data_IF_257264330359
#
_entry.id   IF_257264330359
#
_cell.length_a   1.000
_cell.length_b   1.000
_cell.length_c   1.000
_cell.angle_alpha   90.00
_cell.angle_beta   90.00
_cell.angle_gamma   90.00
#
_symmetry.space_group_name_H-M   'P 1'
#
loop_
_entity.id
_entity.type
_entity.pdbx_description
1 polymer ?
#
# COMPACT_ATOMS: atom_id res chain seq x y z
N UNK A 1 13.67 -12.70 -6.74
CA UNK A 1 13.28 -12.53 -5.68
C UNK A 1 11.76 -11.66 -5.63
N UNK A 2 11.45 -12.48 -6.80
CA UNK A 2 9.34 -11.53 -6.59
C UNK A 2 8.73 -12.42 -6.53
N UNK A 3 8.46 -13.15 -5.78
CA UNK A 3 7.50 -14.35 -5.34
C UNK A 3 7.72 -13.86 -3.95
N UNK A 4 8.99 -13.78 -3.08
CA UNK A 4 8.73 -13.31 -1.60
C UNK A 4 8.13 -12.00 -1.61
N UNK A 5 7.80 -10.80 -2.28
CA UNK A 5 7.52 -9.60 -1.96
C UNK A 5 6.11 -9.63 -2.24
N UNK A 6 5.67 -10.41 -3.39
CA UNK A 6 4.05 -10.85 -3.81
C UNK A 6 3.58 -11.32 -2.55
N UNK A 7 3.88 -12.41 -2.16
CA UNK A 7 3.40 -12.91 -0.95
C UNK A 7 3.40 -12.46 0.39
N UNK A 8 3.98 -11.72 0.18
CA UNK A 8 4.26 -10.58 1.58
C UNK A 8 3.04 -9.62 1.81
N UNK A 9 2.74 -9.02 0.25
CA UNK A 9 2.06 -8.41 -0.18
C UNK A 9 0.46 -8.78 -0.13
N UNK A 10 0.42 -9.75 -0.50
CA UNK A 10 -0.92 -10.37 -0.29
C UNK A 10 -1.38 -11.33 0.91
N UNK A 11 -0.02 -11.39 1.56
CA UNK A 11 -0.73 -11.84 3.08
C UNK A 11 -1.26 -10.47 3.74
N UNK A 12 -0.21 -9.40 3.65
CA UNK A 12 -1.16 -7.58 4.37
C UNK A 12 -2.20 -7.85 3.68
N UNK A 13 -2.47 -8.01 2.30
CA UNK A 13 -4.03 -8.07 1.95
C UNK A 13 -5.05 -8.45 2.51
N UNK A 14 -4.75 -9.97 2.98
CA UNK A 14 -5.80 -11.22 3.26
C UNK A 14 -6.13 -10.69 4.40
N UNK A 15 -5.03 -9.78 5.62
CA UNK A 15 -5.06 -9.41 7.01
C UNK A 15 -5.86 -7.99 7.32
N UNK A 16 -5.62 -7.31 6.05
CA UNK A 16 -6.32 -6.27 6.30
C UNK A 16 -7.84 -6.69 6.00
N UNK A 17 -8.13 -7.37 4.70
CA UNK A 17 -9.53 -7.64 4.19
C UNK A 17 -10.05 -8.85 5.81
N UNK A 18 -9.51 -9.11 5.88
CA UNK A 18 -10.38 -9.97 7.75
C UNK A 18 -10.59 -8.85 8.57
N UNK A 19 -9.80 -8.09 9.30
CA UNK A 19 -9.57 -6.75 10.02
C UNK A 19 -11.00 -5.93 9.85
N UNK A 20 -10.86 -5.76 8.19
CA UNK A 20 -11.91 -4.77 7.63
C UNK A 20 -13.35 -5.67 7.77
N UNK A 21 -13.16 -6.78 8.04
CA UNK A 21 -14.57 -7.40 7.60
C UNK A 21 -15.42 -7.98 6.63
N UNK A 22 -14.73 -7.72 5.24
CA UNK A 22 -15.58 -7.36 3.84
C UNK A 22 -16.48 -8.74 3.88
N UNK A 23 -17.38 -8.05 3.59
CA UNK A 23 -18.36 -9.19 3.57
C UNK A 23 -18.62 -9.67 1.80
N UNK A 24 -19.41 -10.51 1.69
CA UNK A 24 -19.79 -10.62 0.02
C UNK A 24 -19.98 -9.88 -0.62
N UNK A 25 -21.14 -8.93 -0.25
CA UNK A 25 -21.34 -7.62 -0.92
C UNK A 25 -20.48 -6.82 -1.37
N UNK A 26 -19.06 -6.70 -0.68
CA UNK A 26 -18.20 -5.72 -0.64
C UNK A 26 -17.42 -6.37 -1.49
N UNK A 27 -17.27 -7.52 -1.74
CA UNK A 27 -15.66 -7.94 -2.67
C UNK A 27 -15.61 -7.50 -3.49
N UNK A 28 -16.14 -6.85 -4.79
CA UNK A 28 -15.88 -6.41 -5.65
C UNK A 28 -15.45 -5.37 -5.58
N UNK A 29 -15.75 -4.50 -4.47
CA UNK A 29 -14.83 -3.27 -4.55
C UNK A 29 -13.38 -3.89 -3.46
N UNK A 30 -13.48 -4.52 -2.57
CA UNK A 30 -12.24 -4.82 -2.23
C UNK A 30 -11.33 -5.65 -3.46
N UNK A 31 -11.59 -6.03 -4.22
CA UNK A 31 -10.78 -6.62 -5.21
C UNK A 31 -9.86 -5.51 -5.93
N UNK A 32 -10.95 -4.15 -6.30
CA UNK A 32 -10.41 -2.98 -6.68
C UNK A 32 -8.89 -2.33 -5.62
N UNK A 33 -9.59 -2.72 -3.91
CA UNK A 33 -8.28 -2.18 -3.61
C UNK A 33 -7.16 -2.80 -3.65
N UNK A 34 -7.57 -4.13 -3.42
CA UNK A 34 -6.47 -4.99 -3.13
C UNK A 34 -5.50 -4.99 -4.55
N UNK A 35 -5.98 -5.08 -5.58
CA UNK A 35 -5.45 -5.00 -6.96
C UNK A 35 -4.39 -3.59 -6.70
N UNK A 36 -5.06 -2.60 -6.56
CA UNK A 36 -3.81 -1.15 -6.34
C UNK A 36 -2.85 -0.93 -5.29
N UNK A 37 -3.19 -1.64 -4.29
CA UNK A 37 -2.04 -2.66 -3.51
C UNK A 37 -1.08 -2.88 -4.51
N UNK A 38 -1.62 -4.22 -4.82
CA UNK A 38 -0.52 -4.99 -5.33
C UNK A 38 0.18 -3.95 -6.12
N UNK A 39 -0.13 -3.37 -7.39
CA UNK A 39 0.30 -2.90 -8.34
C UNK A 39 1.39 -1.86 -7.57
N UNK A 40 1.04 -0.89 -6.66
CA UNK A 40 1.91 0.16 -5.82
C UNK A 40 2.86 -0.79 -5.22
N UNK A 41 2.76 -1.93 -4.81
CA UNK A 41 4.01 -2.64 -4.47
C UNK A 41 4.79 -3.06 -5.15
N UNK A 42 4.37 -3.72 -6.28
CA UNK A 42 5.34 -4.02 -7.47
C UNK A 42 5.76 -2.75 -8.06
N UNK A 43 5.45 -1.57 -8.23
CA UNK A 43 5.84 -0.66 -8.49
C UNK A 43 7.45 0.13 -7.30
N UNK A 44 6.73 0.33 -6.51
CA UNK A 44 7.70 0.34 -5.35
C UNK A 44 9.22 -0.86 -4.80
N UNK A 45 8.68 -2.28 -5.23
CA UNK A 45 9.71 -2.85 -5.31
C UNK A 45 10.72 -3.20 -6.75
N UNK A 46 10.13 -2.72 -8.22
CA UNK A 46 10.86 -2.22 -8.88
C UNK A 46 12.28 -1.02 -9.08
N UNK A 47 11.23 -0.16 -8.35
CA UNK A 47 12.41 1.16 -7.95
C UNK A 47 13.42 0.78 -6.61
N UNK A 48 12.69 0.16 -5.75
CA UNK A 48 14.27 -0.25 -4.61
C UNK A 48 15.38 -1.08 -5.33
N UNK A 49 15.00 -2.34 -6.12
CA UNK A 49 16.03 -3.29 -6.77
C UNK A 49 16.41 -2.47 -7.57
N UNK A 50 16.10 -1.63 -8.78
CA UNK A 50 16.73 -0.75 -9.82
C UNK A 50 18.05 0.10 -8.75
N UNK A 51 17.34 0.95 -7.89
CA UNK A 51 17.94 1.53 -6.66
C UNK A 51 19.75 0.50 -6.14
N UNK A 52 19.01 -0.18 -5.67
CA UNK A 52 19.83 -1.46 -4.94
C UNK A 52 21.06 -1.86 -5.96
N UNK A 53 20.68 -2.27 -7.08
CA UNK A 53 21.38 -2.76 -8.14
C UNK A 53 22.23 -1.74 -8.62
N UNK A 54 21.85 -0.46 -8.81
CA UNK A 54 22.38 0.80 -8.93
C UNK A 54 23.73 1.10 -7.31
N UNK A 55 23.73 1.07 -6.32
CA UNK A 55 23.27 2.08 -5.71
C UNK A 55 25.66 1.85 -5.17
N UNK A 56 26.31 0.65 -6.09
CA UNK A 56 27.51 1.08 -6.44
C UNK A 56 28.51 2.11 -6.88
N UNK A 57 27.42 2.80 -8.19
CA UNK A 57 27.52 2.98 -9.00
C UNK A 57 27.17 4.40 -9.41
N UNK A 58 26.08 5.17 -8.78
CA UNK A 58 25.03 6.10 -8.89
C UNK A 58 26.15 7.21 -8.13
N UNK A 59 25.38 8.54 -8.59
CA UNK A 59 26.55 9.61 -8.31
C UNK A 59 25.67 9.94 -7.09
N UNK A 60 26.01 11.20 -6.07
CA UNK A 60 25.04 11.82 -4.77
C UNK A 60 24.02 12.11 -5.69
N UNK A 61 23.80 12.79 -6.61
CA UNK A 61 22.58 13.64 -7.69
C UNK A 61 21.87 12.34 -8.05
N UNK A 62 22.28 11.33 -8.42
CA UNK A 62 21.64 10.53 -8.62
C UNK A 62 20.57 9.40 -7.75
N UNK A 63 21.34 9.34 -6.64
CA UNK A 63 20.98 9.15 -5.40
C UNK A 63 19.32 9.66 -4.81
N UNK A 64 19.75 11.00 -4.96
CA UNK A 64 18.52 12.09 -4.63
C UNK A 64 17.77 12.01 -5.55
N UNK A 65 18.21 11.99 -6.86
CA UNK A 65 16.72 11.71 -7.91
C UNK A 65 16.34 9.93 -7.99
N UNK A 66 16.75 9.01 -6.92
CA UNK A 66 15.84 7.85 -6.88
C UNK A 66 15.31 8.10 -5.86
N UNK A 67 15.76 9.17 -4.73
CA UNK A 67 14.80 9.05 -3.42
C UNK A 67 13.77 9.77 -4.28
N UNK A 68 13.39 10.96 -5.12
CA UNK A 68 12.58 11.76 -5.36
C UNK A 68 11.36 10.60 -6.44
N UNK A 69 12.11 9.79 -7.10
CA UNK A 69 11.17 8.73 -7.75
C UNK A 69 10.28 8.17 -6.86
N UNK A 70 10.83 7.57 -5.42
CA UNK A 70 10.35 6.56 -4.41
C UNK A 70 9.38 7.31 -3.88
N UNK A 71 9.33 8.55 -3.88
CA UNK A 71 8.20 9.77 -2.98
C UNK A 71 7.71 10.12 -3.77
N UNK A 72 7.70 10.17 -5.39
CA UNK A 72 6.32 10.32 -6.34
C UNK A 72 5.42 9.21 -6.76
N UNK A 73 5.95 8.09 -6.56
CA UNK A 73 5.55 7.23 -6.67
C UNK A 73 4.60 6.25 -5.74
N UNK A 74 5.25 6.33 -4.43
CA UNK A 74 4.81 6.64 -3.08
C UNK A 74 3.24 7.72 -3.09
N UNK A 75 3.31 8.45 -3.47
CA UNK A 75 2.50 9.84 -3.46
C UNK A 75 1.51 9.26 -4.66
N UNK A 76 1.99 8.79 -5.80
CA UNK A 76 0.84 7.93 -6.83
C UNK A 76 0.44 7.37 -6.37
N UNK A 77 1.02 6.41 -5.81
CA UNK A 77 0.09 4.96 -5.11
C UNK A 77 -1.23 5.32 -4.16
N UNK A 78 -0.64 6.32 -3.28
CA UNK A 78 -1.81 6.90 -2.40
C UNK A 78 -2.93 7.52 -2.91
N UNK A 79 -2.40 8.51 -4.33
CA UNK A 79 -3.96 8.99 -5.15
C UNK A 79 -4.45 7.98 -5.97
N UNK A 80 -3.90 6.81 -6.12
CA UNK A 80 -4.77 5.50 -6.66
C UNK A 80 -5.53 5.10 -5.88
N UNK A 81 -5.02 4.67 -4.51
CA UNK A 81 -5.93 3.83 -3.47
C UNK A 81 -6.94 4.47 -2.72
N UNK A 82 -6.74 6.04 -2.84
CA UNK A 82 -7.86 6.63 -1.97
C UNK A 82 -9.26 6.81 -2.53
N UNK A 83 -9.32 6.65 -3.86
CA UNK A 83 -10.73 6.69 -4.48
C UNK A 83 -11.28 5.23 -4.57
N UNK A 84 -10.16 4.15 -4.96
CA UNK A 84 -10.69 2.60 -4.26
C UNK A 84 -11.14 2.22 -3.31
N UNK A 85 -10.76 2.95 -2.29
CA UNK A 85 -10.82 2.62 -0.92
C UNK A 85 -11.74 3.55 -0.34
N UNK A 86 -12.46 5.06 -0.75
CA UNK A 86 -13.85 5.70 -0.83
C UNK A 86 -14.74 4.69 -1.27
N UNK A 87 -14.84 3.96 -2.24
CA UNK A 87 -16.04 3.34 -2.89
C UNK A 87 -16.11 2.41 -1.83
N UNK A 88 -15.10 1.85 -1.08
CA UNK A 88 -15.14 0.17 -0.42
C UNK A 88 -16.14 0.76 0.92
N UNK A 89 -15.32 2.00 1.35
CA UNK A 89 -15.88 2.89 2.75
C UNK A 89 -17.37 2.82 2.61
N UNK A 90 -18.09 3.73 1.62
CA UNK A 90 -18.80 4.36 1.23
C UNK A 90 -20.13 2.64 1.38
N UNK A 91 -19.72 1.79 0.66
CA UNK A 91 -20.45 0.16 0.91
C UNK A 91 -20.19 -0.07 2.50
N UNK A 92 -19.52 0.17 3.43
CA UNK A 92 -19.47 -0.43 4.76
C UNK A 92 -20.98 -0.11 5.68
N UNK A 93 -21.07 -1.08 6.60
CA UNK A 93 -21.70 -0.52 7.34
C UNK A 93 -20.98 0.59 8.64
N UNK A 94 -22.21 1.21 9.09
CA UNK A 94 -21.61 2.39 10.66
C UNK A 94 -20.69 1.86 11.46
N UNK A 95 -20.99 0.01 11.79
CA UNK A 95 -19.61 -0.20 12.37
C UNK A 95 -18.46 -0.69 11.89
N UNK A 96 -18.55 -1.18 10.57
CA UNK A 96 -17.40 -1.59 9.68
C UNK A 96 -16.62 -0.01 9.44
N UNK A 97 -17.14 1.26 9.27
CA UNK A 97 -16.69 2.27 9.21
C UNK A 97 -15.79 2.72 10.55
N UNK A 98 -16.41 2.74 11.65
CA UNK A 98 -15.60 2.96 12.82
C UNK A 98 -14.67 2.00 12.71
N UNK A 99 -14.38 0.88 12.62
CA UNK A 99 -13.12 -0.35 12.83
C UNK A 99 -12.64 -0.05 11.85
N UNK A 100 -13.02 0.31 10.69
CA UNK A 100 -12.03 1.22 9.67
C UNK A 100 -11.20 2.23 9.76
N UNK A 101 -11.48 3.07 10.65
CA UNK A 101 -11.33 4.10 10.82
C UNK A 101 -10.10 3.99 12.33
N UNK A 102 -10.13 3.16 13.27
CA UNK A 102 -9.44 2.65 14.36
C UNK A 102 -8.26 1.97 13.62
N UNK A 103 -8.30 1.22 12.58
CA UNK A 103 -7.13 0.29 12.25
C UNK A 103 -6.31 1.05 11.56
N UNK A 104 -6.83 2.30 10.53
CA UNK A 104 -6.12 3.40 10.05
C UNK A 104 -5.25 4.26 10.97
N UNK A 105 -5.83 4.59 12.10
CA UNK A 105 -5.23 5.35 13.38
C UNK A 105 -4.45 4.58 13.80
N UNK A 106 -5.11 3.50 14.17
CA UNK A 106 -3.65 2.44 15.23
C UNK A 106 -2.25 2.27 14.30
N UNK A 107 -2.39 1.99 12.79
CA UNK A 107 -1.28 2.38 11.87
C UNK A 107 -0.32 3.15 11.64
N UNK A 108 -1.33 4.39 11.60
CA UNK A 108 -0.19 5.99 11.65
C UNK A 108 0.10 6.23 13.13
N UNK A 109 0.04 5.12 14.48
CA UNK A 109 0.70 6.05 15.52
C UNK A 109 1.35 4.82 15.89
N UNK A 110 1.54 3.63 14.91
CA UNK A 110 2.61 2.29 15.22
C UNK A 110 3.89 2.82 13.78
N UNK A 111 4.16 3.75 13.03
CA UNK A 111 4.62 4.51 11.95
C UNK A 111 5.76 5.78 12.79
N UNK A 112 4.48 6.52 13.31
CA UNK A 112 5.18 7.63 14.42
C UNK A 112 6.09 6.88 15.71
N UNK A 113 6.12 5.72 15.92
CA UNK A 113 6.92 5.66 17.43
C UNK A 113 8.00 5.26 16.83
N UNK A 114 8.43 4.67 15.55
CA UNK A 114 9.62 3.67 14.66
C UNK A 114 10.40 5.12 13.90
N UNK A 115 9.84 6.35 14.10
CA UNK A 115 10.82 7.35 13.23
C UNK A 115 11.81 7.87 14.19
#
# INVERSE_FOLDING_TARGET
>A
MTVATHDQVDTRISGLRTRLQITAAQEEFWQKVAQVMRDNAGTMDSLRQARTSQANSMSAVDDLKSYGQIADAHAEGIRKLTPAFQALYDSMSDVQKKNADLIFQTDHHHSAKKG
#
